data_IF_873533773948
#
_entry.id   IF_873533773948
#
_cell.length_a   1.000
_cell.length_b   1.000
_cell.length_c   1.000
_cell.angle_alpha   90.00
_cell.angle_beta   90.00
_cell.angle_gamma   90.00
#
_symmetry.space_group_name_H-M   'P 1'
#
loop_
_entity.id
_entity.type
_entity.pdbx_description
1 polymer ?
#
# COMPACT_ATOMS: atom_id res chain seq x y z
N UNK A 1 18.25 28.68 -32.42
CA UNK A 1 17.18 28.17 -33.11
C UNK A 1 16.97 26.56 -32.50
N UNK A 2 16.50 26.04 -31.19
CA UNK A 2 16.25 24.58 -31.30
C UNK A 2 15.64 23.79 -31.89
N UNK A 3 15.98 23.15 -32.71
CA UNK A 3 14.65 22.62 -33.79
C UNK A 3 14.68 21.05 -32.99
N UNK A 4 12.84 21.54 -32.76
CA UNK A 4 12.25 20.43 -32.04
C UNK A 4 12.40 19.13 -33.02
N UNK A 5 13.07 18.11 -32.89
CA UNK A 5 13.45 17.17 -34.15
C UNK A 5 11.44 16.03 -33.09
N UNK A 6 11.25 16.12 -33.76
CA UNK A 6 9.80 15.20 -33.95
C UNK A 6 10.16 13.47 -33.84
N UNK A 7 10.47 13.62 -32.80
CA UNK A 7 10.87 11.65 -32.71
C UNK A 7 9.55 10.97 -33.58
N UNK A 8 9.88 10.01 -34.34
CA UNK A 8 9.42 9.14 -34.75
C UNK A 8 8.72 7.89 -33.46
N UNK A 9 7.14 7.78 -33.79
CA UNK A 9 6.40 7.08 -32.85
C UNK A 9 7.10 5.42 -32.18
N UNK A 10 8.21 4.99 -33.02
CA UNK A 10 9.08 3.92 -33.08
C UNK A 10 9.66 4.11 -31.87
N UNK A 11 10.62 5.75 -32.41
CA UNK A 11 11.90 6.01 -31.30
C UNK A 11 11.31 6.37 -30.04
N UNK A 12 10.53 6.93 -29.73
CA UNK A 12 9.34 7.15 -28.16
C UNK A 12 9.23 5.71 -27.46
N UNK A 13 8.92 4.99 -29.04
CA UNK A 13 8.45 3.59 -27.84
C UNK A 13 9.90 2.57 -27.89
N UNK A 14 10.72 2.78 -28.54
CA UNK A 14 11.84 2.34 -28.27
C UNK A 14 12.83 2.75 -27.07
N UNK A 15 12.83 3.97 -27.01
CA UNK A 15 12.89 4.98 -25.81
C UNK A 15 12.50 4.61 -24.63
N UNK A 16 10.82 4.06 -24.32
CA UNK A 16 10.31 3.84 -23.59
C UNK A 16 10.94 2.77 -22.96
N UNK A 17 11.16 1.35 -23.79
CA UNK A 17 11.37 0.34 -23.59
C UNK A 17 12.95 -0.02 -23.13
N UNK A 18 13.47 1.31 -23.21
CA UNK A 18 15.18 1.09 -22.66
C UNK A 18 14.84 1.41 -21.45
N UNK A 19 13.84 2.34 -21.23
CA UNK A 19 13.73 2.59 -19.65
C UNK A 19 13.08 1.84 -18.75
N UNK A 20 12.10 0.77 -19.31
CA UNK A 20 11.85 0.17 -18.72
C UNK A 20 12.33 -1.60 -18.50
N UNK A 21 13.38 -1.57 -19.55
CA UNK A 21 14.80 -2.21 -19.15
C UNK A 21 15.66 -2.06 -18.25
N UNK A 22 15.87 -0.56 -18.05
CA UNK A 22 16.80 0.08 -16.83
C UNK A 22 16.02 -0.22 -15.82
N UNK A 23 14.48 -0.05 -15.43
CA UNK A 23 13.72 -0.37 -14.04
C UNK A 23 13.74 -2.59 -14.20
N UNK A 24 13.76 -3.34 -15.06
CA UNK A 24 13.71 -4.59 -15.05
C UNK A 24 15.08 -5.04 -14.74
N UNK A 25 16.12 -4.45 -15.25
CA UNK A 25 17.43 -4.72 -14.60
C UNK A 25 17.52 -4.44 -12.83
N UNK A 26 17.40 -3.31 -12.05
CA UNK A 26 17.09 -3.26 -11.11
C UNK A 26 16.54 -3.98 -10.17
N UNK A 27 15.45 -4.33 -10.62
CA UNK A 27 14.54 -5.28 -10.14
C UNK A 27 15.54 -7.24 -10.40
N UNK A 28 16.26 -6.89 -11.08
CA UNK A 28 17.08 -8.18 -11.32
C UNK A 28 16.23 -9.29 -11.84
N UNK A 29 15.15 -8.40 -13.03
CA UNK A 29 13.91 -9.20 -13.55
C UNK A 29 14.76 -8.89 -15.15
N UNK A 30 15.52 -9.76 -15.76
CA UNK A 30 16.52 -9.21 -17.68
C UNK A 30 15.75 -10.21 -18.18
N UNK A 31 14.17 -9.34 -18.39
CA UNK A 31 13.45 -10.40 -19.46
C UNK A 31 13.81 -10.30 -20.76
N UNK A 32 13.98 -9.54 -20.58
CA UNK A 32 14.33 -8.81 -22.46
C UNK A 32 15.59 -9.93 -22.91
N UNK A 33 16.61 -10.10 -22.62
CA UNK A 33 17.49 -11.23 -22.66
C UNK A 33 17.05 -12.83 -23.19
N UNK A 34 16.66 -13.15 -24.41
CA UNK A 34 16.87 -14.26 -24.89
C UNK A 34 17.50 -15.49 -23.89
N UNK A 35 18.94 -15.38 -23.72
CA UNK A 35 19.32 -16.23 -22.28
C UNK A 35 19.69 -15.69 -21.38
N UNK A 36 18.41 -15.64 -20.60
CA UNK A 36 18.26 -15.19 -19.14
C UNK A 36 19.05 -16.56 -18.14
N UNK A 37 20.22 -16.19 -17.89
CA UNK A 37 20.97 -17.12 -16.64
C UNK A 37 20.41 -16.26 -15.40
N UNK A 38 20.23 -16.71 -14.83
CA UNK A 38 19.83 -16.44 -13.08
C UNK A 38 21.21 -16.06 -12.66
N UNK A 39 20.95 -14.87 -12.82
CA UNK A 39 22.15 -13.68 -12.22
C UNK A 39 22.15 -13.27 -10.50
N UNK A 40 23.60 -13.89 -10.02
CA UNK A 40 23.74 -13.51 -8.38
C UNK A 40 23.27 -12.64 -8.22
N UNK A 41 22.82 -11.70 -8.74
CA UNK A 41 22.09 -10.33 -8.33
C UNK A 41 20.45 -10.44 -8.53
N UNK A 42 19.89 -11.77 -9.39
CA UNK A 42 18.72 -12.08 -8.77
C UNK A 42 18.31 -12.94 -7.47
N UNK A 43 19.27 -13.96 -7.56
CA UNK A 43 19.35 -14.66 -6.06
C UNK A 43 19.39 -13.68 -4.66
N UNK A 44 20.25 -12.39 -5.06
CA UNK A 44 20.11 -11.46 -4.24
C UNK A 44 18.80 -10.89 -3.25
N UNK A 45 18.47 -10.12 -4.45
CA UNK A 45 16.75 -9.22 -4.84
C UNK A 45 15.83 -10.77 -4.30
N UNK A 46 15.65 -12.16 -4.24
CA UNK A 46 14.70 -12.92 -4.08
C UNK A 46 15.14 -13.23 -2.26
N UNK A 47 16.54 -13.57 -1.97
CA UNK A 47 16.63 -13.73 -0.73
C UNK A 47 16.34 -12.23 0.16
N UNK A 48 16.30 -11.21 0.29
CA UNK A 48 15.97 -9.47 0.49
C UNK A 48 14.25 -10.08 0.58
N UNK A 49 13.81 -10.48 -0.83
CA UNK A 49 12.26 -10.60 -0.23
C UNK A 49 11.76 -12.29 0.86
N UNK A 50 12.63 -13.02 0.75
CA UNK A 50 12.20 -14.15 1.64
C UNK A 50 12.56 -13.74 3.11
N UNK A 51 13.48 -13.03 3.09
CA UNK A 51 14.09 -12.55 4.46
C UNK A 51 12.67 -11.23 5.06
N UNK A 52 12.33 -10.36 4.29
CA UNK A 52 11.30 -9.69 4.53
C UNK A 52 9.72 -10.66 4.90
N UNK A 53 9.60 -11.29 3.66
CA UNK A 53 9.02 -12.68 4.32
C UNK A 53 8.53 -13.10 5.98
N UNK A 54 10.28 -13.20 6.74
CA UNK A 54 10.13 -14.07 7.32
C UNK A 54 10.13 -12.93 8.86
N UNK A 55 10.55 -12.05 8.39
CA UNK A 55 10.29 -10.37 9.54
C UNK A 55 8.63 -10.16 9.65
N UNK A 56 7.93 -10.29 8.25
CA UNK A 56 6.55 -10.04 8.29
C UNK A 56 5.72 -10.85 8.81
N UNK A 57 5.85 -12.25 8.75
CA UNK A 57 5.04 -13.04 9.67
C UNK A 57 5.54 -13.09 11.17
N UNK A 58 6.95 -12.88 11.66
CA UNK A 58 6.94 -12.30 13.00
C UNK A 58 6.40 -11.28 13.51
N UNK A 59 6.30 -10.02 13.01
CA UNK A 59 5.58 -8.90 13.47
C UNK A 59 4.19 -8.96 13.09
N UNK A 60 3.82 -10.19 12.32
CA UNK A 60 2.15 -10.56 12.66
C UNK A 60 1.61 -11.03 13.58
N UNK A 61 2.73 -12.03 14.14
CA UNK A 61 2.67 -13.03 15.18
C UNK A 61 2.90 -12.07 16.73
N UNK A 62 4.24 -11.41 16.40
CA UNK A 62 3.98 -10.22 17.93
C UNK A 62 2.34 -9.29 17.94
N UNK A 63 1.57 -8.91 16.74
CA UNK A 63 1.13 -8.25 16.92
C UNK A 63 -0.16 -8.84 17.21
N UNK A 64 -0.66 -10.14 16.67
CA UNK A 64 -1.73 -10.90 16.95
C UNK A 64 -2.03 -11.72 18.59
N UNK A 65 -0.67 -12.11 19.54
CA UNK A 65 -0.21 -12.71 20.57
C UNK A 65 -0.04 -11.84 21.49
N UNK A 66 0.48 -10.83 21.49
CA UNK A 66 1.34 -9.98 22.37
C UNK A 66 0.56 -8.25 22.63
N UNK A 67 -0.19 -7.49 20.88
CA UNK A 67 -0.86 -6.71 21.23
C UNK A 67 -2.35 -6.21 21.29
N UNK A 68 -2.56 -7.59 20.71
CA UNK A 68 -4.32 -7.81 20.36
C UNK A 68 -4.49 -7.04 19.43
N UNK A 69 -3.81 -6.21 18.61
CA UNK A 69 -3.91 -4.85 17.76
C UNK A 69 -4.44 -5.17 16.51
N UNK A 70 -5.75 -5.80 15.90
CA UNK A 70 -5.85 -6.43 14.60
C UNK A 70 -5.48 -5.00 13.60
N UNK A 71 -5.14 -3.83 14.12
CA UNK A 71 -5.16 -3.13 12.76
C UNK A 71 -3.65 -3.08 12.29
N UNK A 72 -2.38 -3.42 13.00
CA UNK A 72 -1.31 -4.22 12.60
C UNK A 72 -1.61 -5.21 11.66
N UNK A 73 -2.23 -5.97 11.69
CA UNK A 73 -2.45 -7.27 11.00
C UNK A 73 -2.85 -6.74 9.31
N UNK A 74 -3.80 -5.60 9.74
CA UNK A 74 -4.40 -4.88 7.90
C UNK A 74 -3.24 -4.52 7.04
N UNK A 75 -2.50 -3.71 8.36
CA UNK A 75 -1.32 -2.51 7.86
C UNK A 75 -0.67 -3.73 7.43
N UNK A 76 -0.03 -4.82 8.01
CA UNK A 76 0.95 -6.14 7.85
C UNK A 76 0.71 -6.94 5.88
N UNK A 77 -0.43 -7.10 5.86
CA UNK A 77 -1.38 -7.76 4.98
C UNK A 77 -1.28 -6.56 3.75
N UNK A 78 -1.43 -5.55 3.43
CA UNK A 78 -1.05 -4.41 2.71
C UNK A 78 0.25 -4.84 1.96
N UNK A 79 1.38 -4.66 2.63
CA UNK A 79 2.65 -4.19 2.22
C UNK A 79 3.21 -6.04 1.64
N UNK A 80 2.64 -7.25 2.53
CA UNK A 80 2.71 -8.59 1.96
C UNK A 80 1.99 -8.86 0.65
N UNK A 81 0.93 -7.89 0.24
CA UNK A 81 0.28 -8.60 -0.73
C UNK A 81 0.61 -8.05 -2.12
N UNK A 82 1.49 -6.51 -1.99
CA UNK A 82 2.10 -6.28 -3.22
C UNK A 82 3.86 -7.30 -2.87
N UNK A 83 4.42 -7.62 -2.13
CA UNK A 83 5.73 -8.30 -2.00
C UNK A 83 4.94 -9.69 -3.26
N UNK A 84 4.14 -10.23 -2.70
CA UNK A 84 3.63 -11.57 -2.85
C UNK A 84 3.68 -11.52 -4.69
N UNK A 85 3.11 -10.13 -5.29
CA UNK A 85 2.78 -10.28 -6.52
C UNK A 85 3.99 -9.94 -7.08
N UNK A 86 4.95 -9.41 -6.78
CA UNK A 86 6.31 -8.91 -7.11
C UNK A 86 6.92 -10.43 -7.28
N UNK A 87 7.21 -10.92 -6.11
CA UNK A 87 7.72 -12.73 -6.26
C UNK A 87 7.36 -13.23 -7.00
N UNK A 88 6.10 -13.51 -6.90
CA UNK A 88 5.34 -14.46 -8.14
C UNK A 88 5.70 -14.30 -9.78
N UNK A 89 5.77 -12.94 -10.26
CA UNK A 89 6.47 -12.57 -11.55
C UNK A 89 7.19 -12.76 -11.62
N UNK A 90 8.39 -13.11 -10.48
CA UNK A 90 9.81 -13.40 -10.68
C UNK A 90 10.11 -14.79 -10.81
N UNK A 91 9.41 -15.49 -10.11
CA UNK A 91 9.68 -17.28 -10.15
C UNK A 91 8.80 -17.74 -11.30
N UNK A 92 7.67 -17.13 -12.01
CA UNK A 92 7.20 -17.75 -13.08
C UNK A 92 8.06 -17.73 -14.12
N UNK A 93 9.43 -17.84 -14.84
CA UNK A 93 10.20 -17.76 -15.66
C UNK A 93 11.16 -19.40 -15.51
N UNK A 94 11.07 -19.52 -14.05
CA UNK A 94 12.12 -20.52 -13.52
C UNK A 94 11.28 -22.30 -14.18
N UNK A 95 11.58 -23.18 -15.29
CA UNK A 95 11.32 -24.23 -16.04
C UNK A 95 9.79 -24.51 -16.56
N UNK A 96 10.31 -24.53 -18.08
CA UNK A 96 9.09 -25.04 -18.63
C UNK A 96 9.15 -26.42 -19.44
N UNK A 97 10.14 -27.47 -19.01
CA UNK A 97 10.30 -28.34 -19.28
C UNK A 97 9.52 -29.69 -18.87
N UNK A 98 8.32 -29.46 -17.96
CA UNK A 98 7.91 -30.64 -17.28
C UNK A 98 6.50 -30.36 -17.58
N UNK A 99 5.44 -31.02 -18.15
CA UNK A 99 4.44 -30.86 -18.49
C UNK A 99 3.68 -31.01 -16.71
N UNK A 100 3.86 -31.85 -15.94
CA UNK A 100 3.46 -31.94 -14.59
C UNK A 100 4.07 -30.42 -13.80
N UNK A 101 5.22 -30.26 -13.83
CA UNK A 101 6.20 -29.23 -12.86
C UNK A 101 5.15 -27.89 -13.39
N UNK A 102 4.81 -28.25 -14.83
CA UNK A 102 3.82 -26.14 -15.01
C UNK A 102 2.66 -26.60 -14.12
N UNK A 103 1.78 -27.53 -14.02
CA UNK A 103 0.38 -27.13 -13.39
C UNK A 103 0.77 -27.45 -12.13
N UNK A 104 1.67 -27.56 -11.12
CA UNK A 104 2.10 -27.61 -9.61
C UNK A 104 2.86 -25.56 -9.82
N UNK A 105 3.74 -25.35 -10.49
CA UNK A 105 3.64 -24.14 -10.39
C UNK A 105 2.55 -23.52 -10.93
N UNK A 106 1.52 -23.31 -11.81
CA UNK A 106 0.36 -22.74 -12.42
C UNK A 106 -0.39 -22.45 -10.72
N UNK A 107 -0.89 -23.47 -10.35
CA UNK A 107 -1.09 -24.04 -8.58
C UNK A 107 -0.67 -22.95 -7.68
N UNK A 108 0.30 -22.77 -8.04
CA UNK A 108 1.11 -22.19 -6.91
C UNK A 108 1.25 -20.87 -6.78
N UNK A 109 1.34 -20.64 -8.18
CA UNK A 109 1.20 -18.96 -9.08
C UNK A 109 -0.13 -18.35 -8.52
N UNK A 110 -1.61 -19.44 -9.08
CA UNK A 110 -2.96 -18.97 -8.70
C UNK A 110 -2.70 -18.60 -7.39
N UNK A 111 -2.51 -19.31 -6.12
CA UNK A 111 -2.47 -19.27 -4.65
C UNK A 111 -1.72 -18.05 -4.53
N UNK A 112 -0.28 -17.88 -5.05
CA UNK A 112 0.08 -16.19 -4.99
C UNK A 112 -1.11 -15.48 -5.30
N UNK A 113 -1.62 -15.23 -5.98
CA UNK A 113 -1.98 -14.09 -6.62
C UNK A 113 -3.42 -13.62 -5.92
N UNK A 114 -4.12 -15.16 -5.84
CA UNK A 114 -5.10 -14.58 -4.57
C UNK A 114 -4.96 -14.21 -3.41
N UNK A 115 -3.68 -14.69 -2.79
CA UNK A 115 -3.43 -13.78 -1.73
C UNK A 115 -2.75 -12.31 -1.58
N UNK A 116 -2.22 -12.02 -2.43
CA UNK A 116 -1.88 -10.81 -3.41
C UNK A 116 -3.19 -9.90 -3.75
N UNK A 117 -3.81 -10.64 -4.44
CA UNK A 117 -5.17 -9.55 -4.42
C UNK A 117 -6.11 -9.33 -3.03
N UNK A 118 -6.15 -10.40 -2.25
CA UNK A 118 -6.50 -10.03 -0.91
C UNK A 118 -6.07 -8.77 -0.23
N UNK A 119 -4.65 -9.05 0.04
CA UNK A 119 -3.75 -7.92 0.60
C UNK A 119 -4.36 -6.61 -0.62
N UNK A 120 -3.93 -6.44 -1.66
CA UNK A 120 -4.26 -5.47 -2.53
C UNK A 120 -5.86 -4.70 -2.04
N UNK A 121 -6.46 -5.34 -1.94
CA UNK A 121 -7.92 -5.40 -1.16
C UNK A 121 -8.30 -4.80 0.16
N UNK A 122 -7.21 -5.38 0.78
CA UNK A 122 -7.00 -4.66 2.34
C UNK A 122 -6.26 -2.92 2.25
N UNK A 123 -5.44 -3.04 1.22
CA UNK A 123 -4.89 -1.90 0.79
C UNK A 123 -5.93 -0.78 0.80
N UNK A 124 -6.65 -1.33 -0.85
CA UNK A 124 -7.45 0.03 -0.73
C UNK A 124 -8.40 0.07 0.08
N UNK A 125 -9.24 -0.86 1.00
CA UNK A 125 -9.44 -0.45 2.15
C UNK A 125 -9.35 0.57 3.08
N UNK A 126 -8.07 -0.34 3.58
CA UNK A 126 -7.12 1.11 4.37
C UNK A 126 -7.07 2.48 3.92
N UNK A 127 -7.06 3.04 2.76
CA UNK A 127 -6.86 4.31 2.34
C UNK A 127 -8.32 4.56 2.00
N UNK A 128 -9.32 3.99 1.90
CA UNK A 128 -10.80 4.56 1.58
C UNK A 128 -11.22 5.08 3.31
N UNK A 129 -10.52 4.00 4.56
CA UNK A 129 -10.92 4.53 5.89
C UNK A 129 -10.37 6.02 6.13
N UNK A 130 -8.91 5.89 6.01
CA UNK A 130 -8.22 7.14 6.05
C UNK A 130 -8.77 8.60 4.86
N UNK A 131 -9.12 7.78 3.98
CA UNK A 131 -10.11 9.18 3.50
C UNK A 131 -11.12 9.99 3.94
N UNK A 132 -12.06 9.03 4.44
CA UNK A 132 -13.21 8.89 5.02
C UNK A 132 -12.91 9.24 6.25
N UNK A 133 -12.02 8.88 7.08
CA UNK A 133 -12.08 9.71 8.29
C UNK A 133 -11.77 11.09 8.87
N UNK A 134 -10.99 11.31 7.78
CA UNK A 134 -10.41 13.25 7.73
C UNK A 134 -11.46 13.58 7.75
N UNK A 135 -12.53 13.62 6.18
CA UNK A 135 -13.85 14.53 6.63
C UNK A 135 -15.00 13.93 7.56
N UNK A 136 -15.01 12.97 7.70
CA UNK A 136 -15.46 12.66 9.25
C UNK A 136 -15.35 13.54 10.23
N UNK A 137 -14.07 13.26 10.84
CA UNK A 137 -13.66 14.52 11.75
C UNK A 137 -14.07 15.73 11.63
N UNK A 138 -13.79 16.45 10.56
CA UNK A 138 -14.45 17.98 9.64
C UNK A 138 -15.68 18.45 10.36
N UNK A 139 -16.62 17.42 9.86
CA UNK A 139 -17.71 17.68 9.72
C UNK A 139 -18.11 17.29 11.12
N UNK A 140 -17.90 16.47 12.23
CA UNK A 140 -18.09 16.69 13.35
C UNK A 140 -17.84 17.42 14.42
N UNK A 141 -16.49 18.09 14.05
CA UNK A 141 -16.37 19.42 14.46
C UNK A 141 -17.17 20.76 14.06
N UNK A 142 -17.45 20.45 12.55
CA UNK A 142 -18.21 22.07 12.43
C UNK A 142 -19.11 21.59 12.73
N UNK A 143 -19.96 20.84 13.13
CA UNK A 143 -20.95 20.51 13.89
C UNK A 143 -21.27 21.05 15.25
N UNK A 144 -20.07 20.84 16.32
CA UNK A 144 -19.95 21.40 17.55
C UNK A 144 -19.96 22.85 17.23
N UNK A 145 -19.19 23.02 16.38
CA UNK A 145 -18.46 24.76 16.31
C UNK A 145 -20.15 25.53 15.68
N UNK A 146 -21.21 25.03 14.57
CA UNK A 146 -22.51 25.14 14.17
C UNK A 146 -23.16 25.46 15.86
N UNK A 147 -23.38 24.57 16.21
CA UNK A 147 -24.23 24.26 17.50
C UNK A 147 -23.56 25.20 18.98
N UNK A 148 -22.04 25.71 18.79
CA UNK A 148 -21.88 27.20 19.91
C UNK A 148 -22.27 28.24 18.88
N UNK A 149 -22.15 28.46 17.81
CA UNK A 149 -22.38 29.92 17.17
C UNK A 149 -24.43 29.78 17.70
N UNK A 150 -24.86 29.28 17.21
CA UNK A 150 -26.38 29.16 17.69
C UNK A 150 -26.64 29.55 19.03
N UNK A 151 -25.76 28.97 19.96
CA UNK A 151 -26.26 29.30 21.70
C UNK A 151 -25.66 31.32 21.41
N UNK A 152 -24.38 31.67 20.86
CA UNK A 152 -24.05 32.48 20.49
C UNK A 152 -24.82 33.87 20.04
N UNK A 153 -25.68 33.23 19.11
CA UNK A 153 -26.48 34.17 18.82
C UNK A 153 -27.58 34.46 19.71
N UNK A 154 -27.92 33.42 20.03
CA UNK A 154 -29.57 33.22 21.09
C UNK A 154 -29.31 33.98 22.06
N UNK A 155 -27.69 34.05 22.83
CA UNK A 155 -27.31 34.54 24.78
C UNK A 155 -26.25 35.43 24.27
N UNK A 156 -25.87 36.69 23.22
CA UNK A 156 -24.77 37.73 23.24
C UNK A 156 -24.51 37.40 24.38
N UNK A 157 -22.76 36.86 25.25
CA UNK A 157 -22.24 37.55 26.46
C UNK A 157 -22.70 36.59 27.39
N UNK A 158 -23.18 35.52 27.11
CA UNK A 158 -23.88 34.00 28.39
C UNK A 158 -22.53 33.55 28.42
N UNK A 159 -21.42 33.87 28.91
CA UNK A 159 -20.20 33.26 29.44
C UNK A 159 -20.74 31.87 30.09
N UNK A 160 -21.66 31.68 31.48
CA UNK A 160 -21.74 30.81 31.84
C UNK A 160 -22.40 29.31 30.81
N UNK A 161 -23.14 29.66 29.97
CA UNK A 161 -23.78 28.47 28.89
C UNK A 161 -22.36 28.28 27.62
N UNK A 162 -21.78 29.54 27.52
CA UNK A 162 -20.76 29.05 26.30
C UNK A 162 -19.33 28.50 26.61
N UNK A 163 -18.94 28.81 28.18
CA UNK A 163 -17.76 28.19 28.34
C UNK A 163 -17.72 26.17 28.27
N UNK A 164 -18.44 26.21 29.14
CA UNK A 164 -18.87 24.82 28.82
C UNK A 164 -18.54 23.86 27.38
N UNK A 165 -19.59 24.40 26.81
CA UNK A 165 -19.54 23.76 25.14
C UNK A 165 -17.99 23.99 24.66
N UNK A 166 -17.64 25.34 25.04
CA UNK A 166 -16.17 25.34 24.53
C UNK A 166 -14.80 24.07 24.81
N UNK A 167 -15.10 23.98 26.43
CA UNK A 167 -14.26 23.00 27.50
C UNK A 167 -14.61 21.77 26.76
N UNK A 168 -15.69 21.09 26.28
CA UNK A 168 -16.16 19.95 25.71
C UNK A 168 -16.01 19.73 24.57
N UNK A 169 -15.48 20.91 23.23
CA UNK A 169 -15.03 21.37 22.03
C UNK A 169 -13.57 20.63 22.51
N UNK A 170 -12.53 21.25 23.12
CA UNK A 170 -11.35 20.89 23.64
C UNK A 170 -10.98 19.54 24.36
N UNK A 171 -11.90 19.52 24.92
CA UNK A 171 -11.34 17.69 25.63
C UNK A 171 -11.72 16.90 24.73
N UNK A 172 -12.75 16.99 24.01
CA UNK A 172 -13.39 16.12 23.02
C UNK A 172 -11.97 15.88 21.84
N UNK A 173 -11.52 17.03 21.66
CA UNK A 173 -10.41 17.31 20.48
C UNK A 173 -8.77 16.73 21.01
N UNK A 174 -8.84 17.01 22.62
CA UNK A 174 -7.45 16.35 22.97
C UNK A 174 -8.11 14.77 23.22
N UNK A 175 -9.23 13.88 23.54
CA UNK A 175 -9.32 13.07 23.57
C UNK A 175 -9.11 11.98 22.35
N UNK A 176 -9.09 12.53 21.53
CA UNK A 176 -9.65 12.11 19.77
C UNK A 176 -7.90 12.28 19.05
N UNK A 177 -7.49 13.01 19.34
CA UNK A 177 -5.84 12.95 18.83
C UNK A 177 -4.82 12.34 19.89
N UNK A 178 -5.30 12.03 21.16
CA UNK A 178 -4.21 11.43 22.33
C UNK A 178 -4.59 9.51 21.93
#
# INVERSE_FOLDING_TARGET
MATKLRLTPTQRFSNFFKVVKIFAMVCGANIFRADYRFNPFTGFVVGVILTFFGFTWYSMYVGVVIDNDFTTILQSLCYTGAAIQGATKLVVRTDKNSHFGFYIYQFYHICCVCFASFGNFASDSYMVILVVHVPLFKNILKLKFDHLNEILQEYPRDAERTEPLLKEIFQWHRTSIA
#
